data_IF_170705725937
#
_entry.id   IF_170705725937
#
_cell.length_a   1.000
_cell.length_b   1.000
_cell.length_c   1.000
_cell.angle_alpha   90.00
_cell.angle_beta   90.00
_cell.angle_gamma   90.00
#
_symmetry.space_group_name_H-M   'P 1'
#
loop_
_entity.id
_entity.type
_entity.pdbx_description
1 polymer ?
#
# COMPACT_ATOMS: atom_id res chain seq x y z
N UNK A 1 13.28 1.34 18.37
CA UNK A 1 14.09 1.42 17.36
C UNK A 1 12.76 1.84 16.30
N UNK A 2 12.72 2.20 14.92
CA UNK A 2 11.66 2.55 14.49
C UNK A 2 12.48 2.13 12.85
N UNK A 3 11.58 1.35 11.54
CA UNK A 3 11.99 0.89 10.65
C UNK A 3 10.46 1.70 9.66
N UNK A 4 11.24 2.79 8.83
CA UNK A 4 9.73 3.44 8.22
C UNK A 4 10.44 3.84 6.80
N UNK A 5 9.60 4.52 6.18
CA UNK A 5 9.90 4.84 4.75
C UNK A 5 10.90 6.02 4.66
N UNK A 6 11.85 5.95 3.70
CA UNK A 6 12.96 7.48 3.94
C UNK A 6 12.13 8.48 3.27
N UNK A 7 11.08 8.61 2.92
CA UNK A 7 10.31 9.35 2.15
C UNK A 7 9.47 10.47 3.08
N UNK A 8 9.71 10.34 4.42
CA UNK A 8 9.16 10.74 5.65
C UNK A 8 8.32 12.58 5.23
N UNK A 9 9.13 13.01 4.88
CA UNK A 9 9.65 14.39 4.72
C UNK A 9 8.69 14.66 3.18
N UNK A 10 9.16 14.42 2.29
CA UNK A 10 7.83 14.05 1.02
C UNK A 10 6.37 12.86 1.15
N UNK A 11 5.81 12.17 2.17
CA UNK A 11 5.08 11.53 2.59
C UNK A 11 3.76 11.73 1.99
N UNK A 12 3.33 13.04 1.77
CA UNK A 12 1.99 13.66 1.01
C UNK A 12 2.27 13.51 -0.44
N UNK A 13 3.39 14.10 -1.35
CA UNK A 13 3.50 13.98 -2.30
C UNK A 13 3.79 12.77 -2.49
N UNK A 14 4.57 11.78 -2.17
CA UNK A 14 4.22 10.14 -2.72
C UNK A 14 3.02 9.41 -2.69
N UNK A 15 2.35 10.20 -1.04
CA UNK A 15 1.05 9.20 -1.09
C UNK A 15 -0.17 9.46 -2.33
N UNK A 16 0.43 10.69 -3.02
CA UNK A 16 -0.64 11.35 -3.99
C UNK A 16 -0.22 10.64 -4.98
N UNK A 17 0.96 10.58 -5.53
CA UNK A 17 1.52 9.92 -6.65
C UNK A 17 1.09 8.86 -6.73
N UNK A 18 1.39 7.55 -5.53
CA UNK A 18 0.93 6.33 -5.69
C UNK A 18 -0.59 5.88 -5.58
N UNK A 19 -0.95 7.11 -4.85
CA UNK A 19 -2.93 6.37 -4.61
C UNK A 19 -3.48 6.82 -5.89
N UNK A 20 -3.20 8.37 -6.35
CA UNK A 20 -4.08 9.05 -7.27
C UNK A 20 -3.35 9.14 -9.04
N UNK A 21 -2.37 9.38 -9.18
CA UNK A 21 -1.39 9.55 -10.53
C UNK A 21 -1.19 8.49 -11.22
N UNK A 22 -0.39 7.94 -10.31
CA UNK A 22 -0.32 6.07 -11.31
C UNK A 22 -1.57 5.69 -11.48
N UNK A 23 -2.28 5.87 -10.72
CA UNK A 23 -3.68 4.79 -10.81
C UNK A 23 -4.33 5.25 -12.48
N UNK A 24 -4.77 7.38 -11.80
CA UNK A 24 -5.63 7.58 -13.08
C UNK A 24 -4.67 7.52 -14.59
N UNK A 25 -3.80 8.19 -14.42
CA UNK A 25 -2.78 7.64 -16.04
C UNK A 25 -2.56 6.25 -16.72
N UNK A 26 -2.86 4.91 -15.72
CA UNK A 26 -2.82 4.14 -16.58
C UNK A 26 -4.42 3.74 -16.89
N UNK A 27 -5.63 3.88 -15.89
CA UNK A 27 -6.63 4.14 -16.06
C UNK A 27 -7.23 4.53 -17.25
N UNK A 28 -6.75 6.26 -17.77
CA UNK A 28 -6.46 6.44 -18.76
C UNK A 28 -6.08 5.96 -20.54
N UNK A 29 -4.94 5.27 -20.11
CA UNK A 29 -3.93 4.67 -20.60
C UNK A 29 -5.26 3.73 -21.34
N UNK A 30 -5.55 2.77 -20.14
CA UNK A 30 -6.63 1.57 -20.53
C UNK A 30 -7.61 2.18 -21.57
N UNK A 31 -8.26 2.99 -21.11
CA UNK A 31 -9.69 3.21 -21.94
C UNK A 31 -9.05 3.99 -22.96
N UNK A 32 -8.47 4.30 -23.52
CA UNK A 32 -7.91 5.27 -24.86
C UNK A 32 -7.73 4.23 -25.81
N UNK A 33 -6.72 2.84 -24.99
CA UNK A 33 -6.22 1.66 -25.58
C UNK A 33 -7.74 0.58 -25.82
N UNK A 34 -8.13 0.58 -25.34
CA UNK A 34 -9.50 -0.21 -25.54
C UNK A 34 -10.72 0.60 -26.81
N UNK A 35 -10.56 1.73 -26.44
CA UNK A 35 -11.09 2.42 -27.31
C UNK A 35 -10.41 2.32 -28.85
N UNK A 36 -9.72 2.43 -29.39
CA UNK A 36 -8.82 2.48 -30.29
C UNK A 36 -9.05 0.95 -30.56
N UNK A 37 -8.93 -0.02 -29.99
CA UNK A 37 -8.78 -1.57 -29.83
C UNK A 37 -10.81 -1.66 -30.33
N UNK A 38 -11.43 -1.72 -30.27
CA UNK A 38 -12.78 -1.32 -30.21
C UNK A 38 -13.22 -1.06 -31.88
N UNK A 39 -12.88 0.38 -31.56
CA UNK A 39 -13.03 0.77 -33.49
C UNK A 39 -12.40 0.39 -34.50
N UNK A 40 -10.75 -0.30 -34.18
CA UNK A 40 -9.66 -0.86 -35.06
C UNK A 40 -10.76 -2.21 -35.36
N UNK A 41 -11.07 -2.82 -34.16
CA UNK A 41 -11.82 -4.07 -34.83
C UNK A 41 -13.57 -3.92 -35.45
N UNK A 42 -13.80 -3.08 -35.10
CA UNK A 42 -15.43 -2.77 -36.41
C UNK A 42 -14.94 -2.97 -37.18
N UNK A 43 -13.87 -1.81 -37.40
CA UNK A 43 -13.15 -1.59 -39.09
C UNK A 43 -13.24 -2.71 -39.71
N UNK A 44 -12.02 -3.82 -39.11
CA UNK A 44 -11.66 -4.93 -39.91
C UNK A 44 -12.62 -5.68 -39.67
N UNK A 45 -13.95 -5.91 -38.93
CA UNK A 45 -15.29 -6.96 -39.29
C UNK A 45 -15.81 -5.97 -40.78
N UNK A 46 -15.85 -5.03 -40.82
CA UNK A 46 -16.42 -4.26 -42.06
C UNK A 46 -15.85 -4.15 -43.09
N UNK A 47 -14.88 -3.92 -43.58
CA UNK A 47 -13.77 -3.83 -45.07
C UNK A 47 -12.86 -4.54 -44.80
N UNK A 48 -12.23 -5.68 -43.76
CA UNK A 48 -11.37 -6.97 -43.84
C UNK A 48 -9.62 -6.00 -44.36
N UNK A 49 -9.13 -6.39 -43.27
CA UNK A 49 -7.88 -5.69 -43.78
C UNK A 49 -6.73 -5.83 -42.53
N UNK A 50 -5.44 -6.07 -43.33
CA UNK A 50 -4.77 -6.59 -42.38
C UNK A 50 -4.15 -5.77 -41.13
N UNK A 51 -4.46 -4.33 -41.97
CA UNK A 51 -4.00 -3.11 -40.96
C UNK A 51 -4.85 -3.02 -39.85
N UNK A 52 -6.18 -2.80 -40.01
CA UNK A 52 -7.43 -2.86 -39.40
C UNK A 52 -7.05 -4.05 -37.96
N UNK A 53 -6.69 -5.12 -38.78
CA UNK A 53 -6.68 -6.31 -37.76
C UNK A 53 -5.60 -5.82 -36.78
N UNK A 54 -4.40 -5.87 -37.19
CA UNK A 54 -3.04 -5.59 -36.70
C UNK A 54 -3.42 -4.16 -35.54
N UNK A 55 -4.23 -2.99 -35.63
CA UNK A 55 -4.67 -2.66 -34.61
C UNK A 55 -5.28 -2.75 -34.04
N UNK A 56 -6.38 -3.34 -34.28
CA UNK A 56 -7.30 -4.19 -33.22
C UNK A 56 -6.54 -5.39 -32.13
N UNK A 57 -5.71 -6.01 -32.44
CA UNK A 57 -4.77 -7.06 -31.55
C UNK A 57 -4.13 -5.80 -30.33
N UNK A 58 -2.93 -4.85 -31.41
CA UNK A 58 -2.62 -3.82 -30.48
C UNK A 58 -2.75 -3.59 -29.30
N UNK A 59 -4.30 -2.63 -29.85
CA UNK A 59 -5.47 -2.20 -28.80
C UNK A 59 -6.08 -2.70 -28.02
N UNK A 60 -6.57 -3.95 -28.29
CA UNK A 60 -6.81 -5.26 -27.09
C UNK A 60 -5.75 -5.83 -26.28
N UNK A 61 -4.94 -5.68 -26.72
CA UNK A 61 -3.33 -6.15 -26.26
C UNK A 61 -2.92 -5.37 -25.02
N UNK A 62 -3.03 -4.18 -25.65
CA UNK A 62 -2.63 -2.85 -24.73
C UNK A 62 -3.22 -2.75 -23.89
N UNK A 63 -4.67 -2.31 -24.01
CA UNK A 63 -5.62 -2.11 -23.43
C UNK A 63 -5.50 -3.32 -21.82
N UNK A 64 -5.48 -4.68 -22.37
CA UNK A 64 -4.93 -5.85 -21.36
C UNK A 64 -3.96 -5.20 -19.92
N UNK A 65 -2.46 -4.73 -21.18
CA UNK A 65 -1.60 -4.54 -20.43
C UNK A 65 -1.93 -3.59 -19.28
N UNK A 66 -2.48 -2.53 -19.62
CA UNK A 66 -2.66 -1.37 -18.93
C UNK A 66 -3.28 -1.59 -18.07
N UNK A 67 -4.48 -2.77 -17.94
CA UNK A 67 -5.59 -3.48 -16.76
C UNK A 67 -4.23 -4.00 -15.88
N UNK A 68 -3.49 -4.87 -16.64
CA UNK A 68 -2.78 -5.46 -15.27
C UNK A 68 -1.80 -4.16 -14.76
N UNK A 69 -1.41 -3.23 -15.58
CA UNK A 69 -0.95 -2.18 -14.79
C UNK A 69 -1.43 -1.73 -13.62
N UNK A 70 -3.08 -1.08 -14.12
CA UNK A 70 -3.62 -0.94 -12.88
C UNK A 70 -3.73 -1.46 -11.30
N UNK A 71 -3.99 -3.07 -12.00
CA UNK A 71 -3.93 -4.05 -10.63
C UNK A 71 -2.96 -4.07 -9.88
N UNK A 72 -2.07 -3.86 -10.23
CA UNK A 72 -0.02 -3.82 -9.69
C UNK A 72 0.09 -2.97 -9.24
N UNK A 73 -0.56 -1.20 -9.88
CA UNK A 73 -0.77 0.06 -9.05
C UNK A 73 -1.76 -0.62 -7.74
N UNK A 74 -3.15 -1.09 -7.98
CA UNK A 74 -3.45 -1.29 -6.74
C UNK A 74 -2.98 -2.09 -5.15
N UNK A 75 -2.27 -3.32 -5.85
CA UNK A 75 -1.65 -4.20 -5.22
C UNK A 75 -0.42 -3.62 -4.34
N UNK A 76 0.08 -2.38 -4.90
CA UNK A 76 1.72 -2.18 -4.50
C UNK A 76 0.86 -0.82 -3.90
N UNK A 77 0.39 -0.03 -4.06
CA UNK A 77 0.22 1.02 -3.68
C UNK A 77 0.46 1.46 -1.92
N UNK A 78 0.31 0.67 -1.31
CA UNK A 78 0.48 0.72 0.20
C UNK A 78 1.58 -0.19 0.59
N UNK A 79 2.76 -0.56 -0.45
CA UNK A 79 3.90 -1.15 0.12
C UNK A 79 4.83 -0.43 0.72
N UNK A 80 4.59 1.60 0.18
CA UNK A 80 5.58 2.29 0.75
C UNK A 80 4.78 2.84 2.40
N UNK A 81 3.79 2.48 2.53
CA UNK A 81 2.70 3.45 3.65
C UNK A 81 3.15 1.93 4.79
N UNK A 82 4.46 1.19 5.25
CA UNK A 82 4.31 0.50 6.49
C UNK A 82 5.43 0.95 7.29
N UNK A 83 5.26 0.32 8.46
CA UNK A 83 6.27 0.98 9.69
C UNK A 83 6.52 -0.83 10.77
N UNK A 84 7.76 -0.80 11.06
CA UNK A 84 7.97 -1.57 12.10
C UNK A 84 8.36 -0.73 13.25
N UNK A 85 7.70 -0.85 14.38
CA UNK A 85 7.97 -0.29 15.84
C UNK A 85 8.92 -1.24 16.53
N UNK A 86 10.29 -1.88 17.02
CA UNK A 86 11.28 -2.18 18.12
C UNK A 86 10.54 -1.67 19.40
N UNK A 87 10.34 -2.02 20.60
CA UNK A 87 9.95 -1.77 21.90
C UNK A 87 10.95 -2.87 22.22
N UNK A 88 11.27 -2.74 23.51
CA UNK A 88 12.42 -4.05 24.47
C UNK A 88 11.73 -5.31 24.13
N UNK A 89 10.62 -5.73 24.14
CA UNK A 89 9.86 -6.80 24.21
C UNK A 89 9.29 -7.56 23.21
N UNK A 90 8.71 -6.54 21.87
CA UNK A 90 8.00 -6.57 20.96
C UNK A 90 8.13 -6.17 19.98
N UNK A 91 7.94 -6.63 18.79
CA UNK A 91 8.11 -5.92 17.46
C UNK A 91 6.47 -5.58 16.96
N UNK A 92 6.10 -4.40 16.54
CA UNK A 92 5.04 -3.53 16.34
C UNK A 92 4.74 -3.59 14.61
N UNK A 93 3.93 -4.06 13.93
CA UNK A 93 3.75 -3.97 12.85
C UNK A 93 2.99 -3.52 12.15
N UNK A 94 2.70 -1.69 11.91
CA UNK A 94 1.89 -0.91 11.01
C UNK A 94 1.39 -0.54 10.06
N UNK A 95 0.23 -0.98 9.56
CA UNK A 95 0.04 0.01 8.13
C UNK A 95 -0.58 1.31 8.18
N UNK A 96 0.53 2.42 8.04
CA UNK A 96 -0.06 3.77 7.86
C UNK A 96 -0.36 3.98 6.53
N UNK A 97 -0.55 3.70 5.64
CA UNK A 97 -1.92 3.61 4.49
C UNK A 97 -3.19 3.46 5.41
N UNK A 98 -2.96 2.10 5.79
CA UNK A 98 -4.85 2.07 6.66
C UNK A 98 -5.01 3.34 7.91
N UNK A 99 -3.85 3.83 8.43
CA UNK A 99 -3.80 4.50 9.55
C UNK A 99 -4.37 6.28 9.24
N UNK A 100 -3.70 6.48 7.91
CA UNK A 100 -4.01 7.98 7.57
C UNK A 100 -5.67 8.05 6.93
N UNK A 101 -5.92 6.91 6.21
CA UNK A 101 -7.36 7.15 6.29
C UNK A 101 -8.32 7.02 7.33
N UNK A 102 -7.72 6.50 8.09
CA UNK A 102 -9.20 6.52 9.33
C UNK A 102 -8.87 7.62 10.26
N UNK A 103 -9.89 8.86 10.06
CA UNK A 103 -10.56 9.51 11.04
C UNK A 103 -10.19 9.36 12.58
N UNK A 104 -10.31 7.98 12.67
CA UNK A 104 -10.31 8.16 14.52
C UNK A 104 -9.10 8.48 15.09
N UNK A 105 -8.22 7.83 14.74
CA UNK A 105 -6.67 7.84 14.87
C UNK A 105 -6.52 9.29 15.17
N UNK A 106 -6.89 10.63 14.01
CA UNK A 106 -6.87 12.37 14.11
C UNK A 106 -7.90 12.56 14.61
N UNK A 107 -8.69 12.19 15.47
CA UNK A 107 -9.49 12.75 16.88
C UNK A 107 -10.51 13.55 15.94
N UNK A 108 -11.15 13.06 14.57
CA UNK A 108 -12.22 13.94 13.90
C UNK A 108 -13.63 12.81 14.23
N UNK A 109 -14.47 13.17 14.65
CA UNK A 109 -15.77 12.90 14.54
C UNK A 109 -16.38 12.73 13.15
N UNK A 110 -16.63 11.52 12.83
CA UNK A 110 -16.76 11.26 11.46
C UNK A 110 -18.25 11.19 11.02
N UNK A 111 -18.65 11.71 10.69
CA UNK A 111 -20.14 11.68 9.27
C UNK A 111 -19.94 9.88 9.08
N UNK A 112 -20.73 9.17 9.09
CA UNK A 112 -20.46 8.16 8.85
C UNK A 112 -21.08 7.88 7.21
N UNK A 113 -21.01 9.02 6.42
CA UNK A 113 -22.50 8.84 5.25
C UNK A 113 -21.58 9.32 4.27
N UNK A 114 -20.40 9.33 4.25
CA UNK A 114 -19.59 9.05 2.84
C UNK A 114 -18.61 7.80 2.52
N UNK A 115 -18.42 6.90 2.16
CA UNK A 115 -17.87 5.76 1.75
C UNK A 115 -17.51 5.55 0.64
N UNK A 116 -17.12 6.91 -0.34
CA UNK A 116 -16.73 6.54 -1.24
C UNK A 116 -15.15 6.33 -1.25
N UNK A 117 -14.68 6.02 -2.13
CA UNK A 117 -12.82 5.65 -2.24
C UNK A 117 -12.09 6.93 -2.69
N UNK A 118 -12.86 8.05 -3.18
CA UNK A 118 -12.23 9.36 -3.51
C UNK A 118 -11.80 9.91 -2.41
N UNK A 119 -13.32 9.72 -1.06
CA UNK A 119 -13.17 11.08 -0.07
C UNK A 119 -12.64 10.05 0.85
N UNK A 120 -11.98 9.15 1.09
CA UNK A 120 -10.96 8.43 2.33
C UNK A 120 -9.55 8.60 1.34
N UNK A 121 -9.03 9.09 -0.03
CA UNK A 121 -7.84 9.53 -0.56
C UNK A 121 -7.57 10.52 0.07
N UNK A 122 -8.84 11.44 -0.15
CA UNK A 122 -8.88 13.28 0.40
C UNK A 122 -8.53 13.25 1.70
N UNK A 123 -9.18 12.27 2.80
CA UNK A 123 -8.72 12.22 4.07
C UNK A 123 -7.89 12.18 4.44
N UNK A 124 -6.99 10.83 3.57
CA UNK A 124 -5.83 10.45 3.81
C UNK A 124 -4.58 11.74 3.51
N UNK A 125 -5.11 12.36 2.35
CA UNK A 125 -4.09 13.42 2.04
C UNK A 125 -3.80 14.93 3.04
N UNK A 126 -4.98 14.95 3.12
CA UNK A 126 -5.40 15.96 4.81
C UNK A 126 -5.03 15.78 5.85
N UNK A 127 -5.05 14.81 6.39
CA UNK A 127 -4.19 13.83 7.39
C UNK A 127 -2.63 13.57 7.69
N UNK A 128 -2.02 13.05 6.00
CA UNK A 128 -0.38 13.57 6.11
C UNK A 128 0.19 14.71 5.49
N UNK A 129 -1.28 15.50 5.42
CA UNK A 129 -0.35 17.09 6.03
C UNK A 129 -0.30 17.36 6.65
N UNK A 130 -0.73 16.77 7.78
CA UNK A 130 -0.81 17.15 9.80
C UNK A 130 1.32 16.50 10.26
N UNK A 131 1.44 14.99 9.21
CA UNK A 131 2.37 14.49 9.47
C UNK A 131 3.69 14.72 8.75
N UNK A 132 3.67 15.90 7.78
CA UNK A 132 4.76 15.89 7.08
C UNK A 132 6.42 15.96 6.97
N UNK A 133 6.78 16.25 8.31
CA UNK A 133 7.95 15.91 8.78
C UNK A 133 8.25 14.43 9.22
N UNK A 134 9.89 13.97 9.55
CA UNK A 134 9.93 12.85 9.69
C UNK A 134 9.67 12.26 11.23
N UNK A 135 10.32 13.93 12.16
CA UNK A 135 9.46 13.89 13.69
C UNK A 135 8.27 13.28 13.77
N UNK A 136 7.47 14.00 13.29
CA UNK A 136 5.86 14.11 12.85
C UNK A 136 5.62 12.79 13.08
N UNK A 137 5.93 11.97 11.71
CA UNK A 137 5.85 11.12 11.73
C UNK A 137 5.88 9.85 12.43
N UNK A 138 7.59 9.70 13.27
CA UNK A 138 7.53 8.66 13.79
C UNK A 138 6.66 9.29 15.33
N UNK A 139 6.63 10.28 15.93
CA UNK A 139 6.01 10.63 16.60
C UNK A 139 4.51 9.92 16.04
N UNK A 140 3.60 9.76 15.09
CA UNK A 140 2.33 9.11 14.71
C UNK A 140 2.59 7.96 14.56
N UNK A 141 3.49 6.98 14.05
CA UNK A 141 4.00 5.90 13.99
C UNK A 141 3.79 5.29 15.72
N UNK A 142 4.53 6.03 16.38
CA UNK A 142 4.49 5.45 18.06
C UNK A 142 3.04 6.34 18.94
N UNK A 143 2.60 6.71 18.48
CA UNK A 143 1.01 6.63 19.16
C UNK A 143 0.31 5.44 19.14
N UNK A 144 0.02 5.19 20.93
CA UNK A 144 -0.90 4.02 21.03
C UNK A 144 -2.02 4.17 20.32
N UNK A 145 -2.72 5.28 19.78
CA UNK A 145 -4.07 4.81 19.43
C UNK A 145 -4.01 4.58 17.42
N UNK A 146 -2.62 4.77 16.90
CA UNK A 146 -2.32 3.98 15.86
C UNK A 146 -1.77 2.55 15.75
N UNK A 147 -1.60 2.38 16.94
CA UNK A 147 -1.27 0.88 17.59
C UNK A 147 -2.30 -0.19 17.64
N UNK A 148 -3.26 0.61 18.72
CA UNK A 148 -4.61 -0.05 18.78
C UNK A 148 -5.69 -0.45 17.61
N UNK A 149 -5.14 0.43 16.41
CA UNK A 149 -6.29 0.19 15.31
C UNK A 149 -5.58 0.06 14.37
N UNK A 150 -4.23 0.08 14.27
CA UNK A 150 -3.70 -0.44 12.55
C UNK A 150 -2.19 -1.35 13.18
N UNK A 151 -2.10 -1.35 14.43
CA UNK A 151 -0.82 -2.00 14.73
C UNK A 151 -1.44 -3.40 15.01
N UNK A 152 -0.34 -4.29 14.68
CA UNK A 152 -0.20 -5.76 15.44
C UNK A 152 1.12 -6.23 15.82
N UNK A 153 0.92 -7.13 16.81
CA UNK A 153 2.29 -7.66 17.25
C UNK A 153 3.26 -8.73 16.13
N UNK A 154 4.24 -8.54 15.77
CA UNK A 154 4.81 -9.97 15.22
C UNK A 154 4.89 -11.08 16.49
N UNK A 155 4.47 -12.20 16.47
CA UNK A 155 4.77 -13.01 17.80
C UNK A 155 5.40 -14.35 17.35
N UNK A 156 5.96 -14.66 15.44
CA UNK A 156 6.62 -15.47 15.36
C UNK A 156 6.99 -14.99 14.04
N UNK A 157 8.24 -14.92 13.21
CA UNK A 157 8.86 -14.44 11.97
C UNK A 157 8.79 -16.29 10.86
N UNK A 158 8.01 -16.39 10.26
CA UNK A 158 7.96 -17.68 9.28
C UNK A 158 9.01 -17.55 8.42
N UNK A 159 9.16 -16.42 7.66
CA UNK A 159 10.39 -16.18 6.40
C UNK A 159 10.71 -14.59 6.52
N UNK A 160 11.88 -14.63 5.89
CA UNK A 160 12.41 -13.47 5.24
C UNK A 160 12.73 -13.79 4.25
N UNK A 161 12.57 -13.22 3.34
CA UNK A 161 13.52 -13.27 1.98
C UNK A 161 13.32 -11.92 1.11
N UNK A 162 14.72 -11.47 0.75
CA UNK A 162 15.27 -10.49 0.87
C UNK A 162 16.02 -10.62 -1.18
N UNK A 163 15.02 -9.18 -1.54
CA UNK A 163 14.98 -9.13 -3.20
C UNK A 163 15.99 -7.74 -3.32
N UNK A 164 16.04 -7.40 -4.65
CA UNK A 164 16.41 -6.27 -5.25
C UNK A 164 15.92 -4.95 -4.93
N UNK A 165 14.53 -4.70 -4.92
CA UNK A 165 13.67 -3.69 -4.32
C UNK A 165 13.01 -3.61 -3.06
N UNK A 166 12.49 -4.83 -3.25
CA UNK A 166 11.70 -5.29 -1.35
C UNK A 166 12.09 -6.37 -0.70
N UNK A 167 12.36 -6.50 0.44
CA UNK A 167 12.01 -7.36 1.57
C UNK A 167 10.91 -8.16 1.54
N UNK A 168 10.47 -9.25 1.25
CA UNK A 168 9.34 -10.22 1.98
C UNK A 168 9.16 -10.86 3.03
N UNK A 169 8.36 -10.59 4.52
CA UNK A 169 8.47 -10.97 5.40
C UNK A 169 7.23 -11.52 5.82
N UNK A 170 7.53 -12.99 5.87
CA UNK A 170 6.17 -13.41 6.57
C UNK A 170 6.45 -13.58 7.86
N UNK A 171 5.19 -13.29 8.41
CA UNK A 171 4.97 -13.66 10.23
C UNK A 171 3.49 -14.02 10.50
N UNK A 172 3.70 -14.69 11.71
CA UNK A 172 2.67 -14.61 12.31
C UNK A 172 2.25 -13.15 13.02
N UNK A 173 0.94 -12.87 13.04
CA UNK A 173 0.75 -11.36 14.01
C UNK A 173 -0.37 -11.77 15.08
N UNK A 174 -0.45 -10.84 15.56
CA UNK A 174 -1.54 -10.74 16.61
C UNK A 174 -2.07 -9.24 16.88
N UNK A 175 -3.35 -9.14 16.66
CA UNK A 175 -3.90 -7.35 17.33
C UNK A 175 -3.78 -6.94 18.44
N UNK A 176 -3.15 -6.16 18.10
CA UNK A 176 -2.70 -4.94 19.38
C UNK A 176 -4.01 -4.67 20.28
N UNK A 177 -5.28 -4.88 19.82
CA UNK A 177 -6.34 -4.40 20.53
C UNK A 177 -7.43 -5.55 20.69
N UNK A 178 -7.16 -6.71 20.67
CA UNK A 178 -6.89 -8.80 21.03
C UNK A 178 -7.02 -8.97 22.87
N UNK A 179 -7.61 -9.24 23.74
CA UNK A 179 -7.11 -9.80 24.22
C UNK A 179 -6.52 -11.01 25.16
N UNK A 180 -5.20 -10.84 25.62
CA UNK A 180 -4.45 -12.10 25.76
C UNK A 180 -4.87 -13.21 25.83
N UNK A 181 -4.88 -14.38 24.86
CA UNK A 181 -5.47 -15.35 24.81
C UNK A 181 -6.09 -15.97 23.90
N UNK A 182 -6.43 -15.59 22.88
CA UNK A 182 -7.12 -15.77 22.06
C UNK A 182 -6.55 -16.41 20.34
N UNK A 183 -6.30 -17.44 20.71
CA UNK A 183 -5.89 -18.43 19.40
C UNK A 183 -6.14 -18.41 17.92
N UNK A 184 -7.27 -17.50 18.10
CA UNK A 184 -8.03 -17.22 17.04
C UNK A 184 -7.41 -15.90 16.07
N UNK A 185 -6.58 -15.07 16.84
CA UNK A 185 -6.08 -13.92 16.14
C UNK A 185 -4.35 -14.18 15.64
N UNK A 186 -4.37 -15.22 16.15
CA UNK A 186 -2.67 -15.72 15.05
C UNK A 186 -2.86 -16.02 13.72
N UNK A 187 -2.82 -15.25 13.15
CA UNK A 187 -2.89 -15.20 11.44
C UNK A 187 -1.70 -14.84 10.50
N UNK A 188 -1.10 -15.82 9.85
CA UNK A 188 -0.21 -15.53 9.32
C UNK A 188 -0.15 -14.24 8.13
N UNK A 189 0.55 -13.29 8.36
CA UNK A 189 0.46 -12.57 7.20
C UNK A 189 2.16 -11.78 6.36
N UNK A 190 1.66 -11.48 5.24
CA UNK A 190 2.82 -11.67 4.71
C UNK A 190 3.50 -9.96 4.18
N UNK A 191 4.22 -9.21 4.38
CA UNK A 191 3.93 -8.47 3.96
C UNK A 191 5.50 -8.08 3.00
N UNK A 192 5.53 -6.76 2.02
CA UNK A 192 6.49 -6.34 1.55
C UNK A 192 7.08 -5.02 1.84
N UNK A 193 8.52 -5.06 2.05
CA UNK A 193 9.05 -3.64 2.89
C UNK A 193 9.89 -3.44 2.14
N UNK A 194 9.98 -1.69 1.18
CA UNK A 194 11.27 -1.55 0.25
C UNK A 194 13.14 -1.63 0.98
N UNK A 195 13.16 -1.42 0.00
CA UNK A 195 14.57 -1.67 0.88
C UNK A 195 15.33 -0.74 0.88
N UNK A 196 15.03 0.64 0.75
CA UNK A 196 15.45 1.99 1.39
C UNK A 196 14.54 2.13 2.37
N UNK A 197 14.30 1.40 3.10
CA UNK A 197 13.23 1.73 4.28
C UNK A 197 15.00 2.11 5.12
N UNK A 198 14.36 3.09 6.46
CA UNK A 198 15.70 3.60 7.39
C UNK A 198 15.52 2.20 8.43
N UNK A 199 16.54 2.02 8.82
CA UNK A 199 16.88 1.31 10.45
C UNK A 199 16.23 -0.34 9.68
N UNK A 200 16.20 -0.29 8.40
CA UNK A 200 15.78 -1.94 7.95
C UNK A 200 16.52 -3.22 8.41
N UNK A 201 17.62 -2.95 7.94
CA UNK A 201 19.04 -4.07 7.74
C UNK A 201 19.14 -4.61 9.70
N UNK A 202 19.04 -3.45 10.54
CA UNK A 202 19.09 -3.87 12.57
C UNK A 202 17.34 -4.47 12.52
N UNK A 203 16.37 -4.00 11.78
CA UNK A 203 15.02 -4.41 12.44
C UNK A 203 15.07 -6.14 11.65
N UNK A 204 15.54 -6.17 10.49
CA UNK A 204 15.83 -7.47 10.43
C UNK A 204 16.61 -8.61 10.99
N UNK A 205 17.50 -8.20 11.73
CA UNK A 205 18.06 -9.06 12.60
C UNK A 205 17.29 -9.11 13.97
N UNK A 206 16.66 -8.23 13.99
CA UNK A 206 15.22 -8.53 15.81
C UNK A 206 14.39 -9.24 14.69
N UNK A 207 14.45 -9.42 13.67
CA UNK A 207 12.86 -9.96 13.10
C UNK A 207 13.34 -11.67 12.86
N UNK A 208 14.70 -11.50 12.71
CA UNK A 208 15.02 -12.75 12.60
C UNK A 208 15.49 -13.87 13.79
N UNK A 209 15.52 -12.54 15.03
CA UNK A 209 16.05 -13.57 16.28
C UNK A 209 14.41 -14.16 17.03
N UNK A 210 13.15 -13.56 16.06
CA UNK A 210 11.81 -14.51 16.59
C UNK A 210 10.91 -15.57 15.72
N UNK A 211 12.22 -15.91 14.55
CA UNK A 211 11.97 -17.08 14.32
C UNK A 211 12.71 -18.66 14.60
#
# INVERSE_FOLDING_TARGET
>A
MICRTSYADNLKARYIKKHTEDKVKYIVLMIVLLVIGWIAFGMAMLYGGVGATLIAVLGLGGGALSLAAVVYCIITKDRDFKAFVATDNDIVFIDCAAAFADSRVFGAMINWNYRSAMATDIKAVNNISNINTASKYDEFIQSPAVWQMHGCFVKEVLSVREGRKYVKIRFKRQTCGSAEGSLLDIMPMTVHIPTDYINLDEMLMRLRSLS
#
